data_IF_517711413328
#
_entry.id   IF_517711413328
#
_cell.length_a   1.000
_cell.length_b   1.000
_cell.length_c   1.000
_cell.angle_alpha   90.00
_cell.angle_beta   90.00
_cell.angle_gamma   90.00
#
_symmetry.space_group_name_H-M   'P 1'
#
loop_
_entity.id
_entity.type
_entity.pdbx_description
1 polymer ?
#
# COMPACT_ATOMS: atom_id res chain seq x y z
N UNK A 1 -23.90 0.56 21.47
CA UNK A 1 -23.57 -0.39 20.77
C UNK A 1 -22.70 -1.37 21.70
N UNK A 2 -22.91 -2.72 22.27
CA UNK A 2 -22.23 -3.39 23.33
C UNK A 2 -20.97 -4.06 22.78
N UNK A 3 -19.92 -3.96 23.13
CA UNK A 3 -18.60 -5.18 22.43
C UNK A 3 -18.63 -5.85 23.90
N UNK A 4 -18.51 -7.09 23.25
CA UNK A 4 -18.46 -8.35 24.63
C UNK A 4 -16.64 -8.55 24.96
N UNK A 5 -16.12 -8.05 26.02
CA UNK A 5 -15.01 -8.62 26.21
C UNK A 5 -14.52 -10.00 26.11
N UNK A 6 -13.58 -10.83 25.70
CA UNK A 6 -13.09 -11.98 25.66
C UNK A 6 -12.74 -12.55 26.74
N UNK A 7 -13.65 -13.59 27.19
CA UNK A 7 -13.26 -14.36 28.33
C UNK A 7 -14.06 -14.04 29.66
N UNK A 8 -15.00 -12.36 29.23
CA UNK A 8 -15.34 -11.98 30.07
C UNK A 8 -17.44 -12.12 29.92
N UNK A 9 -18.47 -11.55 31.07
CA UNK A 9 -19.51 -11.22 30.73
C UNK A 9 -19.79 -9.89 30.60
N UNK A 10 -18.41 -9.36 30.91
CA UNK A 10 -18.51 -7.64 31.30
C UNK A 10 -18.07 -7.12 29.16
N UNK A 11 -19.36 -5.92 29.15
CA UNK A 11 -19.56 -5.40 28.04
C UNK A 11 -18.84 -4.00 28.28
N UNK A 12 -18.46 -3.92 26.89
CA UNK A 12 -18.29 -2.10 26.71
C UNK A 12 -18.81 -1.24 25.88
N UNK A 13 -19.52 -0.54 26.55
CA UNK A 13 -20.22 0.22 25.81
C UNK A 13 -19.54 1.06 24.32
N UNK A 14 -19.49 1.04 23.24
CA UNK A 14 -18.89 1.52 22.63
C UNK A 14 -19.95 2.60 21.65
N UNK A 15 -19.35 3.46 21.00
CA UNK A 15 -20.04 4.89 19.91
C UNK A 15 -20.56 4.05 19.15
N UNK A 16 -21.91 4.21 18.73
CA UNK A 16 -22.66 4.02 17.31
C UNK A 16 -21.97 4.42 16.09
N UNK A 17 -21.69 6.00 16.32
CA UNK A 17 -21.07 6.48 15.52
C UNK A 17 -19.98 6.10 15.00
N UNK A 18 -19.47 5.42 15.53
CA UNK A 18 -18.01 4.54 14.80
C UNK A 18 -18.27 2.79 14.69
N UNK A 19 -18.91 2.22 15.44
CA UNK A 19 -19.04 0.75 15.15
C UNK A 19 -20.49 0.43 14.69
N UNK A 20 -21.56 1.82 14.26
CA UNK A 20 -22.55 1.20 13.72
C UNK A 20 -23.06 1.66 12.28
N UNK A 21 -21.71 2.09 11.55
CA UNK A 21 -21.54 3.06 10.48
C UNK A 21 -21.76 1.62 9.12
N UNK A 22 -22.96 1.78 8.27
CA UNK A 22 -22.87 1.17 7.00
C UNK A 22 -21.72 0.41 6.36
N UNK A 23 -21.67 -0.38 5.79
CA UNK A 23 -20.84 -0.78 5.11
C UNK A 23 -20.45 -0.27 3.84
N UNK A 24 -19.42 0.63 2.84
CA UNK A 24 -19.33 0.72 1.84
C UNK A 24 -17.97 0.35 1.18
N UNK A 25 -18.31 -0.71 0.29
CA UNK A 25 -17.77 -0.94 -0.35
C UNK A 25 -16.43 -0.44 -1.25
N UNK A 26 -16.86 0.66 -1.82
CA UNK A 26 -16.21 1.39 -2.68
C UNK A 26 -15.43 2.44 -2.44
N UNK A 27 -15.80 2.89 -1.08
CA UNK A 27 -14.85 3.90 0.06
C UNK A 27 -13.64 2.79 0.45
N UNK A 28 -14.05 2.06 1.12
CA UNK A 28 -13.01 0.94 1.63
C UNK A 28 -11.82 0.02 0.54
N UNK A 29 -12.35 0.27 -0.67
CA UNK A 29 -11.81 -0.20 -2.02
C UNK A 29 -10.82 1.10 -2.28
N UNK A 30 -11.53 2.33 -2.38
CA UNK A 30 -10.53 3.09 -2.41
C UNK A 30 -9.10 3.74 -1.72
N UNK A 31 -9.66 3.25 -0.12
CA UNK A 31 -8.52 3.46 0.79
C UNK A 31 -7.11 2.45 0.74
N UNK A 32 -7.65 1.55 0.67
CA UNK A 32 -7.07 0.24 0.06
C UNK A 32 -5.90 0.57 -0.87
N UNK A 33 -6.34 0.60 -1.91
CA UNK A 33 -5.69 1.06 -3.24
C UNK A 33 -5.01 2.39 -3.09
N UNK A 34 -5.22 3.59 -2.18
CA UNK A 34 -4.27 4.42 -1.74
C UNK A 34 -3.17 3.73 -0.61
N UNK A 35 -3.63 3.23 -0.04
CA UNK A 35 -2.12 2.78 0.91
C UNK A 35 -1.81 1.43 0.31
N UNK A 36 -1.92 0.94 -0.51
CA UNK A 36 -1.10 0.31 -1.50
C UNK A 36 -0.23 0.64 -2.30
N UNK A 37 -0.64 1.94 -3.09
CA UNK A 37 0.24 2.80 -3.83
C UNK A 37 0.82 3.57 -3.14
N UNK A 38 0.55 3.76 -1.77
CA UNK A 38 1.86 4.68 -1.09
C UNK A 38 2.94 3.54 -0.37
N UNK A 39 2.78 2.25 -0.49
CA UNK A 39 3.65 1.79 -0.20
C UNK A 39 4.31 1.44 -1.27
N UNK A 40 4.52 1.75 -2.29
CA UNK A 40 5.59 1.34 -3.85
C UNK A 40 6.22 2.22 -3.41
N UNK A 41 7.68 1.86 -3.44
CA UNK A 41 9.14 2.47 -3.29
C UNK A 41 9.37 3.69 -4.79
N UNK A 42 8.48 3.42 -5.99
CA UNK A 42 8.92 3.82 -7.18
C UNK A 42 10.51 4.16 -7.45
N UNK A 43 11.33 3.37 -7.39
CA UNK A 43 12.61 3.34 -7.62
C UNK A 43 12.98 3.25 -8.82
N UNK A 44 12.17 2.57 -9.46
CA UNK A 44 12.47 1.96 -11.25
C UNK A 44 13.20 3.17 -12.38
N UNK A 45 14.27 3.25 -12.47
CA UNK A 45 14.76 4.11 -13.25
C UNK A 45 15.25 2.96 -15.11
N UNK A 46 15.48 4.38 -16.18
CA UNK A 46 15.93 3.66 -17.18
C UNK A 46 16.27 4.57 -18.09
N UNK A 47 17.18 4.28 -18.40
CA UNK A 47 18.37 5.80 -19.62
C UNK A 47 17.26 5.89 -20.56
N UNK A 48 16.64 7.31 -20.81
CA UNK A 48 16.37 7.83 -21.84
C UNK A 48 17.37 8.00 -23.07
N UNK A 49 17.20 8.57 -24.13
CA UNK A 49 18.44 8.70 -25.22
C UNK A 49 19.40 10.25 -24.95
N UNK A 50 18.89 10.89 -23.83
CA UNK A 50 19.74 11.54 -23.15
C UNK A 50 20.65 11.42 -22.24
N UNK A 51 20.14 10.10 -21.51
CA UNK A 51 21.17 9.73 -20.31
C UNK A 51 22.04 8.70 -20.66
N UNK A 52 21.47 8.08 -21.68
CA UNK A 52 23.15 7.35 -22.60
C UNK A 52 23.66 7.60 -23.12
N UNK A 53 25.02 7.39 -22.63
CA UNK A 53 26.69 7.45 -22.89
C UNK A 53 26.87 7.22 -24.22
N UNK A 54 27.57 7.96 -25.09
CA UNK A 54 27.67 8.08 -26.25
C UNK A 54 27.14 8.97 -27.12
N UNK A 55 27.32 8.80 -28.70
CA UNK A 55 26.28 9.79 -29.70
C UNK A 55 26.44 11.43 -29.64
N UNK A 56 27.69 11.81 -29.70
CA UNK A 56 27.80 13.47 -29.95
C UNK A 56 27.95 13.03 -31.41
N UNK A 57 28.36 11.89 -32.18
CA UNK A 57 28.14 13.05 -33.23
C UNK A 57 27.45 12.16 -34.15
N UNK A 58 27.13 12.40 -35.78
CA UNK A 58 25.93 12.23 -36.37
C UNK A 58 26.35 10.91 -36.57
N UNK A 59 25.95 10.05 -37.22
CA UNK A 59 26.48 8.45 -37.57
C UNK A 59 26.41 8.87 -39.31
N UNK A 60 26.33 9.10 -39.98
CA UNK A 60 25.98 10.04 -41.22
C UNK A 60 25.58 11.06 -41.60
N UNK A 61 26.11 11.65 -42.94
CA UNK A 61 25.53 12.79 -43.81
C UNK A 61 24.13 13.09 -43.58
N UNK A 62 23.24 13.71 -43.65
CA UNK A 62 21.94 13.89 -44.08
C UNK A 62 21.55 13.41 -45.73
N UNK A 63 22.12 13.74 -46.90
CA UNK A 63 21.91 13.08 -48.44
C UNK A 63 22.97 12.43 -48.30
N UNK A 64 22.41 11.62 -49.41
CA UNK A 64 23.61 11.02 -50.41
C UNK A 64 24.25 9.58 -49.79
N UNK A 65 23.85 9.15 -48.99
CA UNK A 65 23.76 7.75 -48.63
C UNK A 65 22.98 6.35 -49.26
N UNK A 66 21.76 6.54 -49.38
CA UNK A 66 20.83 5.79 -49.55
C UNK A 66 20.38 5.24 -47.99
N UNK A 67 20.70 5.32 -47.22
CA UNK A 67 19.98 5.20 -46.08
C UNK A 67 19.27 6.07 -45.18
N UNK A 68 18.63 5.44 -44.13
CA UNK A 68 17.46 6.04 -43.62
C UNK A 68 18.31 7.45 -42.83
N UNK A 69 17.64 8.86 -42.56
CA UNK A 69 18.26 9.84 -41.63
C UNK A 69 18.64 9.42 -40.33
N UNK A 70 19.79 9.62 -39.78
CA UNK A 70 19.76 9.45 -38.50
C UNK A 70 20.60 10.47 -37.66
N UNK A 71 20.15 10.83 -36.85
CA UNK A 71 20.82 11.71 -35.61
C UNK A 71 21.82 11.95 -34.73
N UNK A 72 21.62 10.27 -34.45
CA UNK A 72 22.40 9.68 -33.44
C UNK A 72 22.29 8.44 -32.79
N UNK A 73 22.96 7.73 -32.63
CA UNK A 73 22.83 5.95 -31.92
C UNK A 73 22.64 6.10 -31.23
N UNK A 74 22.14 6.87 -30.59
CA UNK A 74 21.52 6.95 -28.90
C UNK A 74 19.65 6.45 -29.13
N UNK A 75 19.76 6.59 -30.12
CA UNK A 75 17.96 6.77 -30.80
C UNK A 75 17.49 5.30 -30.17
N UNK A 76 16.24 5.59 -29.81
CA UNK A 76 15.90 3.98 -29.67
C UNK A 76 15.42 2.98 -30.35
N UNK A 77 15.46 3.35 -31.72
CA UNK A 77 15.69 2.47 -32.74
C UNK A 77 17.29 1.54 -33.05
N UNK A 78 17.96 1.79 -32.35
CA UNK A 78 19.15 1.07 -32.22
C UNK A 78 19.59 0.65 -31.09
N UNK A 79 20.48 -0.68 -31.49
CA UNK A 79 20.91 -1.48 -30.17
C UNK A 79 21.56 -0.69 -29.18
N UNK A 80 21.85 -0.84 -28.06
CA UNK A 80 22.24 0.19 -27.05
C UNK A 80 21.60 1.59 -26.84
N UNK A 81 20.92 1.63 -27.97
CA UNK A 81 19.86 3.15 -27.59
C UNK A 81 18.92 3.22 -26.10
N UNK A 82 18.53 4.37 -25.88
CA UNK A 82 17.82 5.12 -25.11
C UNK A 82 16.39 4.45 -25.33
N UNK A 83 15.93 4.18 -23.79
CA UNK A 83 14.78 3.44 -23.85
C UNK A 83 13.28 5.31 -24.57
N UNK A 84 12.53 4.53 -24.98
CA UNK A 84 11.45 5.86 -25.74
C UNK A 84 11.02 6.93 -24.77
N UNK A 85 9.71 6.08 -23.84
CA UNK A 85 9.35 6.46 -22.96
C UNK A 85 10.25 5.75 -21.24
N UNK A 86 11.45 5.96 -21.16
CA UNK A 86 12.26 5.63 -19.99
C UNK A 86 11.29 5.76 -18.76
N UNK A 87 11.15 5.10 -17.51
CA UNK A 87 10.55 4.78 -16.43
C UNK A 87 11.37 5.68 -15.66
N UNK A 88 10.95 6.68 -14.91
CA UNK A 88 11.50 8.02 -13.97
C UNK A 88 11.06 6.97 -12.57
N UNK A 89 11.95 7.72 -11.37
CA UNK A 89 11.25 7.47 -10.00
C UNK A 89 10.37 8.44 -10.04
N UNK A 90 9.11 8.10 -8.97
CA UNK A 90 8.11 8.55 -9.12
C UNK A 90 7.52 8.49 -7.68
N UNK A 91 7.03 9.18 -7.05
CA UNK A 91 6.03 8.92 -5.73
C UNK A 91 4.47 8.71 -6.22
N UNK A 92 3.60 7.20 -6.13
CA UNK A 92 2.70 6.68 -5.90
C UNK A 92 1.91 7.14 -5.29
N UNK A 93 1.73 8.12 -3.89
CA UNK A 93 1.13 8.31 -2.72
C UNK A 93 -0.03 8.93 -3.83
N UNK A 94 -1.32 8.67 -2.97
CA UNK A 94 -2.36 8.81 -3.63
C UNK A 94 -3.09 9.66 -2.85
N UNK A 95 -3.80 11.12 -2.95
CA UNK A 95 -3.94 11.92 -1.66
C UNK A 95 -5.48 11.50 -1.62
N UNK A 96 -5.66 11.04 -0.30
CA UNK A 96 -7.00 10.87 0.62
C UNK A 96 -7.60 11.99 1.10
N UNK A 97 -8.52 12.65 0.90
CA UNK A 97 -9.30 13.43 2.59
C UNK A 97 -9.55 13.02 3.50
N UNK A 98 -8.78 13.59 4.42
CA UNK A 98 -9.56 13.16 5.98
C UNK A 98 -11.09 12.75 6.12
N UNK A 99 -12.06 13.27 5.76
CA UNK A 99 -13.28 13.28 5.80
C UNK A 99 -13.59 11.90 5.19
N UNK A 100 -13.35 11.64 4.27
CA UNK A 100 -12.91 10.41 3.55
C UNK A 100 -12.48 8.85 4.15
N UNK A 101 -10.82 9.35 4.69
CA UNK A 101 -10.28 8.64 5.52
C UNK A 101 -11.26 8.29 6.77
N UNK A 102 -11.65 9.17 7.44
CA UNK A 102 -12.67 8.71 8.73
C UNK A 102 -13.64 8.26 8.85
N UNK A 103 -14.25 8.04 7.65
CA UNK A 103 -15.63 7.61 6.89
C UNK A 103 -15.54 6.56 6.84
N UNK A 104 -14.05 6.05 5.94
CA UNK A 104 -13.72 4.75 5.71
C UNK A 104 -13.41 3.45 6.58
N UNK A 105 -12.26 4.49 8.00
CA UNK A 105 -11.76 3.74 9.17
C UNK A 105 -12.96 2.75 9.99
N UNK A 106 -14.19 4.23 9.80
CA UNK A 106 -15.54 3.57 10.61
C UNK A 106 -15.96 2.73 9.87
N UNK A 107 -16.76 2.66 8.70
CA UNK A 107 -17.06 1.42 7.91
C UNK A 107 -16.11 0.24 7.93
N UNK A 108 -15.02 0.39 7.93
CA UNK A 108 -13.95 -0.99 8.36
C UNK A 108 -14.24 -1.55 9.71
N UNK A 109 -14.34 -0.77 10.44
CA UNK A 109 -14.13 -1.34 12.17
C UNK A 109 -15.89 -1.76 12.48
N UNK A 110 -17.04 -1.36 12.10
CA UNK A 110 -18.51 -1.82 12.33
C UNK A 110 -18.90 -3.04 11.12
N UNK A 111 -18.10 -3.17 10.35
CA UNK A 111 -17.83 -4.42 9.56
C UNK A 111 -17.15 -5.31 10.47
N UNK A 112 -15.87 -5.01 10.36
CA UNK A 112 -15.47 -6.10 11.56
C UNK A 112 -16.16 -6.54 13.12
N UNK A 113 -16.51 -6.04 13.15
CA UNK A 113 -17.32 -5.90 14.90
C UNK A 113 -18.87 -6.51 14.09
N UNK A 114 -19.62 -6.39 13.00
CA UNK A 114 -20.95 -7.27 12.46
C UNK A 114 -20.24 -8.85 12.24
N UNK A 115 -19.17 -8.82 11.71
CA UNK A 115 -18.34 -10.56 11.19
C UNK A 115 -18.05 -10.73 12.51
N UNK A 116 -18.14 -10.33 13.51
CA UNK A 116 -17.39 -10.91 14.84
C UNK A 116 -15.72 -11.46 14.90
N UNK A 117 -15.29 -10.38 13.81
CA UNK A 117 -13.71 -10.33 13.91
C UNK A 117 -12.68 -9.63 14.73
N UNK A 118 -14.02 -8.80 15.64
CA UNK A 118 -12.99 -7.85 16.24
C UNK A 118 -13.10 -8.19 17.91
N UNK A 119 -11.80 -8.67 18.66
CA UNK A 119 -11.60 -9.10 19.75
C UNK A 119 -11.15 -8.19 20.43
N UNK A 120 -11.86 -7.93 21.28
CA UNK A 120 -11.90 -7.10 22.85
C UNK A 120 -10.99 -7.39 23.98
N UNK A 121 -9.75 -7.23 23.89
CA UNK A 121 -9.46 -7.72 25.85
C UNK A 121 -9.11 -6.97 26.53
N UNK A 122 -9.02 -7.17 27.69
CA UNK A 122 -8.55 -6.17 28.83
C UNK A 122 -7.44 -5.92 28.98
N UNK A 123 -6.37 -7.22 29.18
CA UNK A 123 -4.90 -6.80 29.42
C UNK A 123 -4.26 -8.06 28.10
N UNK A 124 -3.13 -7.39 27.85
CA UNK A 124 -2.31 -8.57 27.06
C UNK A 124 -0.76 -8.70 28.15
N UNK A 125 -1.02 -9.80 29.02
CA UNK A 125 0.64 -9.87 29.79
C UNK A 125 0.55 -11.40 28.78
N UNK A 126 2.15 -11.06 28.75
CA UNK A 126 3.42 -11.58 28.38
C UNK A 126 4.40 -11.62 29.16
N UNK A 127 4.40 -12.66 30.22
CA UNK A 127 5.79 -12.61 31.15
C UNK A 127 7.16 -12.54 30.83
N UNK A 128 7.14 -12.93 28.83
CA UNK A 128 9.01 -12.81 28.63
C UNK A 128 8.52 -12.22 27.45
N UNK A 129 9.22 -11.29 26.67
CA UNK A 129 9.71 -11.38 25.52
C UNK A 129 9.90 -12.30 24.39
N UNK A 130 9.18 -13.41 24.08
CA UNK A 130 9.39 -14.39 23.73
C UNK A 130 7.76 -14.77 22.38
N UNK A 131 8.48 -15.11 21.41
CA UNK A 131 7.80 -14.66 20.26
C UNK A 131 6.49 -16.61 20.47
N UNK A 132 7.05 -17.41 21.22
CA UNK A 132 6.38 -18.36 21.24
C UNK A 132 4.80 -18.28 22.52
N UNK A 133 5.46 -17.39 23.20
CA UNK A 133 4.04 -17.07 24.22
C UNK A 133 3.25 -16.09 23.50
N UNK A 134 3.34 -15.19 22.99
CA UNK A 134 2.09 -14.36 21.98
C UNK A 134 1.88 -15.81 21.42
N UNK A 135 2.16 -17.00 20.41
CA UNK A 135 1.69 -18.02 19.68
C UNK A 135 0.93 -18.71 20.42
N UNK A 136 0.99 -18.99 21.73
CA UNK A 136 0.15 -19.87 22.53
C UNK A 136 -0.81 -18.85 23.01
N UNK A 137 -0.42 -17.74 23.29
CA UNK A 137 -1.81 -16.89 23.39
C UNK A 137 -2.85 -16.41 22.28
N UNK A 138 -2.32 -16.07 21.44
CA UNK A 138 -3.35 -15.99 20.33
C UNK A 138 -4.06 -17.25 19.74
N UNK A 139 -3.30 -18.43 20.35
CA UNK A 139 -4.10 -19.59 19.80
C UNK A 139 -5.19 -20.05 20.79
N UNK A 140 -5.01 -19.32 22.41
CA UNK A 140 -6.22 -20.08 23.28
C UNK A 140 -7.32 -18.67 22.49
N UNK A 141 -6.80 -17.37 22.20
CA UNK A 141 -8.43 -16.60 21.72
C UNK A 141 -9.23 -17.18 20.28
N UNK A 142 -8.10 -18.37 19.33
CA UNK A 142 -8.66 -18.60 17.98
C UNK A 142 -8.46 -18.20 17.45
N UNK A 143 -7.31 -16.99 17.21
CA UNK A 143 -7.12 -16.25 16.25
C UNK A 143 -5.75 -16.64 15.29
N UNK A 144 -5.43 -16.67 14.09
CA UNK A 144 -4.33 -17.11 13.16
C UNK A 144 -3.58 -15.84 13.00
N UNK A 145 -4.51 -15.11 12.41
CA UNK A 145 -3.83 -13.76 11.88
C UNK A 145 -4.58 -12.23 12.04
N UNK A 146 -3.83 -11.65 12.71
CA UNK A 146 -4.24 -10.30 13.76
C UNK A 146 -3.41 -9.55 13.78
N UNK A 147 -4.05 -8.09 13.77
CA UNK A 147 -3.38 -6.99 13.99
C UNK A 147 -4.01 -6.69 15.38
N UNK A 148 -2.84 -6.26 16.51
CA UNK A 148 -2.72 -6.40 18.09
C UNK A 148 -2.76 -4.44 18.04
N UNK A 149 -3.69 -4.15 18.71
CA UNK A 149 -3.69 -2.71 19.09
C UNK A 149 -3.89 -2.33 20.60
N UNK A 150 -2.93 -1.81 21.08
CA UNK A 150 -2.35 -1.11 22.06
C UNK A 150 -2.68 0.49 22.58
N UNK A 151 -2.81 0.63 23.51
CA UNK A 151 -2.76 1.84 24.23
C UNK A 151 -0.81 1.79 24.51
N UNK A 152 -0.05 2.79 24.03
CA UNK A 152 1.53 2.70 24.59
C UNK A 152 1.12 4.14 25.63
#
# INVERSE_FOLDING_TARGET
>A
MDLQLHNSKEKITVSDAVFGADYKESLVHQLVTAYMAAGRAGTKAQKNRAAVSGGGTKPWRQKGTGRARAGTIRSPLWRSGGVTFAAQPRDFTQKVNRKLYRAGIRSILSELARQERLVVVEDITVDAPKTKQVLSWLAELGVSRTLIITET
#
